data_IF_317150778839
#
_entry.id   IF_317150778839
#
_cell.length_a   1.000
_cell.length_b   1.000
_cell.length_c   1.000
_cell.angle_alpha   90.00
_cell.angle_beta   90.00
_cell.angle_gamma   90.00
#
_symmetry.space_group_name_H-M   'P 1'
#
loop_
_entity.id
_entity.type
_entity.pdbx_description
1 polymer ?
#
# COMPACT_ATOMS: atom_id res chain seq x y z
N UNK A 1 -7.55 14.30 -4.21
CA UNK A 1 -7.32 13.09 -3.15
C UNK A 1 -7.79 11.82 -3.89
N UNK A 2 -6.69 11.02 -4.33
CA UNK A 2 -6.86 9.63 -5.32
C UNK A 2 -7.80 8.76 -4.69
N UNK A 3 -8.64 7.96 -5.75
CA UNK A 3 -9.70 7.28 -5.52
C UNK A 3 -9.11 5.73 -4.93
N UNK A 4 -10.66 5.00 -4.17
CA UNK A 4 -9.93 4.06 -3.58
C UNK A 4 -9.52 2.97 -4.39
N UNK A 5 -10.08 2.79 -5.78
CA UNK A 5 -9.76 1.91 -6.12
C UNK A 5 -8.11 1.82 -7.12
N UNK A 6 -7.92 3.45 -7.15
CA UNK A 6 -6.42 3.94 -7.25
C UNK A 6 -5.36 3.38 -6.24
N UNK A 7 -5.67 3.44 -5.12
CA UNK A 7 -4.74 3.07 -4.00
C UNK A 7 -4.70 2.06 -3.75
N UNK A 8 -5.89 1.04 -3.85
CA UNK A 8 -6.49 -0.68 -3.94
C UNK A 8 -5.20 -0.82 -4.57
N UNK A 9 -5.46 -0.41 -6.00
CA UNK A 9 -4.86 -1.19 -6.93
C UNK A 9 -2.93 -0.88 -6.89
N UNK A 10 -3.10 -0.04 -5.73
CA UNK A 10 -1.07 0.28 -6.10
C UNK A 10 -0.79 -0.33 -4.78
N UNK A 11 -2.04 -0.70 -3.85
CA UNK A 11 -0.92 -1.56 -2.61
C UNK A 11 -1.02 -2.87 -3.08
N UNK A 12 -1.91 -3.42 -3.95
CA UNK A 12 -1.89 -4.78 -4.43
C UNK A 12 -0.50 -4.95 -4.77
N UNK A 13 -0.18 -4.21 -5.67
CA UNK A 13 1.15 -4.26 -6.41
C UNK A 13 2.24 -4.63 -5.50
N UNK A 14 1.95 -3.19 -5.01
CA UNK A 14 3.43 -2.63 -3.35
C UNK A 14 3.39 -4.41 -2.57
N UNK A 15 2.14 -4.58 -2.90
CA UNK A 15 2.72 -6.27 -1.77
C UNK A 15 2.81 -7.55 -2.45
N UNK A 16 2.22 -7.66 -3.66
CA UNK A 16 3.04 -8.88 -4.63
C UNK A 16 4.37 -8.68 -5.00
N UNK A 17 4.82 -7.25 -4.79
CA UNK A 17 6.41 -6.72 -4.98
C UNK A 17 7.04 -7.10 -3.98
N UNK A 18 6.58 -6.95 -2.68
CA UNK A 18 7.33 -7.10 -1.31
C UNK A 18 7.52 -8.89 -1.01
N UNK A 19 6.25 -9.38 -1.69
CA UNK A 19 6.62 -11.16 -1.78
C UNK A 19 7.41 -11.74 -2.34
N UNK A 20 7.78 -10.90 -3.87
CA UNK A 20 8.49 -11.83 -4.35
C UNK A 20 10.12 -11.26 -4.18
N UNK A 21 10.40 -10.28 -3.54
CA UNK A 21 11.85 -9.52 -3.13
C UNK A 21 12.03 -10.45 -1.75
N UNK A 22 11.01 -10.56 -1.27
CA UNK A 22 10.81 -11.59 0.25
C UNK A 22 11.14 -13.46 -0.18
N UNK A 23 11.18 -13.38 -0.79
CA UNK A 23 10.89 -14.84 -1.74
C UNK A 23 12.95 -14.81 -2.06
N UNK A 24 12.99 -13.99 -2.37
CA UNK A 24 14.71 -13.89 -2.99
C UNK A 24 15.36 -13.26 -1.85
N UNK A 25 15.16 -13.36 -0.86
CA UNK A 25 15.60 -13.16 0.15
C UNK A 25 16.78 -11.68 0.56
N UNK A 26 15.92 -10.46 -0.10
CA UNK A 26 16.26 -9.28 -0.19
C UNK A 26 16.08 -8.56 0.79
N UNK A 27 16.42 -8.67 1.96
CA UNK A 27 15.77 -7.46 2.73
C UNK A 27 15.90 -6.13 2.87
N UNK A 28 16.91 -5.96 2.15
CA UNK A 28 16.78 -4.32 2.42
C UNK A 28 15.85 -4.13 1.42
N UNK A 29 15.24 -4.11 0.22
CA UNK A 29 14.34 -4.42 -0.71
C UNK A 29 13.17 -4.25 -0.31
N UNK A 30 13.20 -5.74 0.61
CA UNK A 30 11.73 -5.82 0.85
C UNK A 30 11.39 -4.78 2.52
N UNK A 31 11.95 -4.38 3.02
CA UNK A 31 12.30 -3.57 4.18
C UNK A 31 11.77 -1.78 2.92
N UNK A 32 12.71 -1.51 2.46
CA UNK A 32 12.06 -0.49 1.81
C UNK A 32 10.69 -0.56 1.30
N UNK A 33 10.34 -1.39 0.57
CA UNK A 33 9.05 -2.11 -0.10
C UNK A 33 7.86 -1.72 0.82
N UNK A 34 8.47 -2.27 2.22
CA UNK A 34 7.00 -2.59 3.39
C UNK A 34 6.94 -1.04 4.07
N UNK A 35 7.57 0.00 3.62
CA UNK A 35 7.27 1.21 4.15
C UNK A 35 6.19 2.15 3.09
N UNK A 36 6.70 1.64 1.58
CA UNK A 36 5.71 2.00 0.53
C UNK A 36 3.85 1.05 0.73
N UNK A 37 4.48 0.12 1.62
CA UNK A 37 2.72 -0.81 1.72
C UNK A 37 2.49 0.07 2.93
N UNK A 38 3.03 0.45 3.61
CA UNK A 38 2.57 1.18 5.29
C UNK A 38 1.69 2.54 4.99
N UNK A 39 2.56 3.25 3.70
CA UNK A 39 2.31 4.83 3.09
C UNK A 39 1.13 4.47 2.23
N UNK A 40 0.90 3.27 1.60
CA UNK A 40 -0.51 2.88 0.57
C UNK A 40 -1.47 2.98 1.47
N UNK A 41 -1.38 1.72 2.72
CA UNK A 41 -2.15 1.22 3.09
C UNK A 41 -2.45 2.67 4.53
N UNK A 42 -2.06 3.68 4.34
CA UNK A 42 -2.31 5.20 5.36
C UNK A 42 -3.49 5.94 4.24
N UNK A 43 -2.82 6.22 3.03
CA UNK A 43 -3.61 6.76 1.97
C UNK A 43 -4.95 5.88 1.84
N UNK A 44 -5.52 4.20 1.93
CA UNK A 44 -6.67 3.79 1.87
C UNK A 44 -7.41 4.19 2.82
N UNK A 45 -6.68 4.27 4.10
CA UNK A 45 -7.26 4.48 5.27
C UNK A 45 -8.19 6.42 5.37
N UNK A 46 -7.58 6.72 4.90
CA UNK A 46 -7.80 8.53 4.79
C UNK A 46 -8.89 8.18 3.81
N UNK A 47 -9.11 7.68 2.67
CA UNK A 47 -9.79 7.84 1.80
C UNK A 47 -10.83 7.31 2.29
N UNK A 48 -11.00 6.09 2.93
CA UNK A 48 -12.06 5.31 3.58
C UNK A 48 -12.68 6.28 5.02
N UNK A 49 -11.72 7.02 5.89
CA UNK A 49 -12.63 7.85 6.82
C UNK A 49 -13.18 9.19 6.00
N UNK A 50 -12.55 9.93 5.43
CA UNK A 50 -13.14 10.92 4.37
C UNK A 50 -14.81 10.26 3.98
N UNK A 51 -14.84 9.09 3.06
CA UNK A 51 -15.86 8.82 2.74
C UNK A 51 -17.26 8.13 3.93
N UNK A 52 -16.13 8.26 5.05
CA UNK A 52 -17.15 8.25 5.99
C UNK A 52 -17.79 9.17 6.65
N UNK A 53 -16.79 10.28 6.37
CA UNK A 53 -17.25 11.89 7.46
C UNK A 53 -18.13 12.31 6.56
N UNK A 54 -18.55 11.92 5.24
CA UNK A 54 -18.94 12.77 3.98
C UNK A 54 -21.02 12.66 4.76
N UNK A 55 -21.25 11.97 5.51
CA UNK A 55 -22.50 11.20 5.94
C UNK A 55 -23.28 12.48 6.55
#
# INVERSE_FOLDING_TARGET
>A
MREFAEVFLDLNRAIKKLHNVKLKQDHTQAYLISCDVTDLAQELEDVLQNDANIQ
#
